data_IF_785084206419
#
_entry.id   IF_785084206419
#
_cell.length_a   1.000
_cell.length_b   1.000
_cell.length_c   1.000
_cell.angle_alpha   90.00
_cell.angle_beta   90.00
_cell.angle_gamma   90.00
#
_symmetry.space_group_name_H-M   'P 1'
#
loop_
_entity.id
_entity.type
_entity.pdbx_description
1 polymer ?
#
# COMPACT_ATOMS: atom_id res chain seq x y z
N UNK A 1 5.68 2.55 -22.46
CA UNK A 1 6.24 2.85 -21.36
C UNK A 1 7.57 2.51 -20.75
N UNK A 2 7.51 3.22 -19.49
CA UNK A 2 8.95 2.84 -19.59
C UNK A 2 9.15 1.18 -18.78
N UNK A 3 9.84 -0.10 -19.35
CA UNK A 3 9.79 -0.76 -18.68
C UNK A 3 9.73 -1.23 -17.42
N UNK A 4 10.52 -0.59 -16.62
CA UNK A 4 10.71 0.11 -15.36
C UNK A 4 9.10 0.09 -14.49
N UNK A 5 8.38 0.78 -14.95
CA UNK A 5 6.94 1.08 -14.69
C UNK A 5 6.37 -0.53 -14.64
N UNK A 6 6.43 -0.63 -15.85
CA UNK A 6 5.93 -1.88 -16.36
C UNK A 6 5.69 -2.94 -15.06
N UNK A 7 6.91 -3.45 -14.90
CA UNK A 7 7.39 -4.60 -14.05
C UNK A 7 6.96 -3.97 -12.57
N UNK A 8 6.74 -2.59 -11.85
CA UNK A 8 6.35 -2.48 -11.34
C UNK A 8 4.97 -2.38 -10.99
N UNK A 9 4.06 -1.98 -11.89
CA UNK A 9 2.41 -2.60 -12.78
C UNK A 9 2.48 -4.29 -12.54
N UNK A 10 3.60 -4.75 -12.99
CA UNK A 10 3.29 -6.22 -13.20
C UNK A 10 3.32 -7.08 -11.80
N UNK A 11 4.12 -6.73 -10.66
CA UNK A 11 4.19 -6.67 -9.60
C UNK A 11 3.20 -6.73 -8.83
N UNK A 12 2.29 -5.29 -8.79
CA UNK A 12 1.38 -4.79 -8.01
C UNK A 12 0.50 -5.91 -8.63
N UNK A 13 0.05 -6.25 -9.80
CA UNK A 13 -1.22 -7.16 -9.97
C UNK A 13 -1.06 -8.75 -9.60
N UNK A 14 0.17 -8.85 -9.78
CA UNK A 14 0.71 -10.08 -9.13
C UNK A 14 0.33 -10.14 -7.55
N UNK A 15 0.51 -9.40 -7.07
CA UNK A 15 0.01 -9.30 -5.32
C UNK A 15 -0.95 -8.93 -5.30
N UNK A 16 -2.02 -8.33 -6.04
CA UNK A 16 -3.03 -8.40 -6.07
C UNK A 16 -4.51 -9.53 -6.65
N UNK A 17 -3.97 -10.67 -7.66
CA UNK A 17 -4.29 -11.76 -7.89
C UNK A 17 -4.02 -12.88 -7.44
N UNK A 18 -2.96 -12.57 -5.93
CA UNK A 18 -2.67 -13.72 -4.21
C UNK A 18 -3.91 -13.07 -3.66
N UNK A 19 -4.31 -11.75 -3.88
CA UNK A 19 -5.07 -11.72 -2.49
C UNK A 19 -6.47 -12.41 -3.03
N UNK A 20 -7.12 -11.76 -4.60
CA UNK A 20 -8.14 -12.56 -5.29
C UNK A 20 -7.94 -13.87 -5.12
N UNK A 21 -7.02 -14.78 -5.28
CA UNK A 21 -6.91 -16.17 -5.14
C UNK A 21 -7.46 -17.07 -3.25
N UNK A 22 -6.73 -15.91 -2.58
CA UNK A 22 -6.76 -16.13 -1.29
C UNK A 22 -8.72 -15.59 -0.81
N UNK A 23 -9.28 -14.83 -1.37
CA UNK A 23 -10.48 -14.60 -1.08
C UNK A 23 -11.49 -15.38 -1.86
N UNK A 24 -10.83 -16.13 -2.74
CA UNK A 24 -11.96 -17.51 -3.60
C UNK A 24 -11.66 -18.44 -2.76
N UNK A 25 -10.75 -18.80 -2.42
CA UNK A 25 -10.21 -20.71 -1.63
C UNK A 25 -9.89 -20.32 -0.15
N UNK A 26 -9.90 -19.28 0.65
CA UNK A 26 -9.63 -19.18 1.92
C UNK A 26 -10.77 -18.52 2.39
N UNK A 27 -11.88 -18.84 2.60
CA UNK A 27 -13.39 -17.79 3.03
C UNK A 27 -13.76 -18.59 4.38
N UNK A 28 -12.55 -19.20 5.12
CA UNK A 28 -12.79 -19.47 6.65
C UNK A 28 -12.81 -18.24 7.52
N UNK A 29 -13.24 -17.85 8.23
CA UNK A 29 -12.70 -16.90 9.14
C UNK A 29 -11.48 -17.14 10.18
N UNK A 30 -10.48 -16.51 9.93
CA UNK A 30 -9.57 -16.71 10.75
C UNK A 30 -9.21 -15.47 11.87
N UNK A 31 -8.96 -16.03 12.90
CA UNK A 31 -8.85 -15.22 14.20
C UNK A 31 -7.63 -13.99 13.96
N UNK A 32 -8.19 -12.90 14.09
CA UNK A 32 -7.03 -11.73 13.77
C UNK A 32 -6.87 -11.23 15.51
N UNK A 33 -5.47 -11.17 15.67
CA UNK A 33 -4.90 -10.48 17.21
C UNK A 33 -3.97 -9.79 16.25
N UNK A 34 -4.11 -8.30 17.19
CA UNK A 34 -2.95 -7.44 17.15
C UNK A 34 -2.87 -6.56 18.07
N UNK A 35 -2.64 -7.35 19.14
CA UNK A 35 -2.19 -6.29 20.66
C UNK A 35 -0.73 -5.24 20.17
N UNK A 36 -0.80 -3.80 20.76
CA UNK A 36 -1.98 -3.39 21.45
C UNK A 36 -2.87 -2.92 20.95
N UNK A 37 -2.91 -2.65 19.78
CA UNK A 37 -3.74 -1.86 19.15
C UNK A 37 -5.49 -2.30 18.67
N UNK A 38 -5.56 -3.83 18.98
CA UNK A 38 -6.62 -4.31 19.22
C UNK A 38 -6.49 -5.32 20.66
N UNK A 39 -7.29 -5.00 21.17
CA UNK A 39 -7.75 -5.52 22.30
C UNK A 39 -8.59 -7.07 22.60
N UNK A 40 -9.23 -7.22 21.52
CA UNK A 40 -10.19 -8.32 21.00
C UNK A 40 -10.05 -8.86 20.01
N UNK A 41 -9.78 -10.74 19.65
CA UNK A 41 -10.01 -11.33 18.42
C UNK A 41 -11.15 -10.67 17.48
N UNK A 42 -11.06 -10.01 16.68
CA UNK A 42 -11.46 -9.95 15.32
C UNK A 42 -11.89 -11.35 14.24
N UNK A 43 -13.18 -12.05 13.92
CA UNK A 43 -13.34 -13.38 13.23
C UNK A 43 -13.49 -12.60 11.58
N UNK A 44 -12.75 -12.66 10.50
CA UNK A 44 -13.39 -12.43 9.34
C UNK A 44 -12.27 -13.00 8.49
N UNK A 45 -12.52 -13.30 6.69
CA UNK A 45 -11.96 -13.86 6.04
C UNK A 45 -10.52 -13.36 6.43
N UNK A 46 -9.70 -14.33 5.62
CA UNK A 46 -7.86 -13.62 5.81
C UNK A 46 -8.10 -12.96 4.61
N UNK A 47 -8.94 -12.63 3.49
CA UNK A 47 -8.81 -11.99 2.15
C UNK A 47 -8.82 -10.76 2.80
N UNK A 48 -10.00 -10.01 3.80
CA UNK A 48 -10.09 -9.04 4.27
C UNK A 48 -9.18 -8.26 4.18
N UNK A 49 -8.75 -8.73 5.77
CA UNK A 49 -7.42 -8.63 6.61
C UNK A 49 -5.99 -8.40 5.63
N UNK A 50 -5.99 -8.77 4.81
CA UNK A 50 -4.73 -9.19 4.19
C UNK A 50 -4.71 -7.90 3.07
N UNK A 51 -5.95 -8.01 2.47
CA UNK A 51 -6.45 -6.52 1.51
C UNK A 51 -5.81 -5.08 2.66
N UNK A 52 -6.40 -5.15 3.76
CA UNK A 52 -6.41 -4.17 4.68
C UNK A 52 -4.97 -3.45 4.81
N UNK A 53 -4.35 -4.61 4.85
CA UNK A 53 -3.03 -4.23 5.16
C UNK A 53 -2.10 -3.58 3.39
N UNK A 54 -2.89 -4.30 2.93
CA UNK A 54 -1.98 -4.32 1.52
C UNK A 54 -2.26 -2.65 1.20
N UNK A 55 -3.66 -2.01 1.24
CA UNK A 55 -4.24 -0.80 1.01
C UNK A 55 -3.10 -0.18 1.88
N UNK A 56 -3.12 -0.27 2.81
CA UNK A 56 -2.52 1.06 3.90
C UNK A 56 -1.04 1.02 3.28
N UNK A 57 -0.40 0.11 3.13
CA UNK A 57 1.15 -0.33 2.16
C UNK A 57 0.90 0.35 1.12
N UNK A 58 -0.02 0.72 0.28
CA UNK A 58 -0.09 0.92 -1.54
C UNK A 58 -0.23 2.30 -0.99
N UNK A 59 -1.27 2.84 -0.28
CA UNK A 59 -1.49 4.25 0.11
C UNK A 59 -0.36 4.84 0.72
N UNK A 60 0.38 4.40 1.52
CA UNK A 60 2.03 5.42 2.31
C UNK A 60 2.56 5.00 0.92
N UNK A 61 2.90 4.28 0.44
CA UNK A 61 3.95 4.12 -0.76
C UNK A 61 3.21 4.99 -2.05
N UNK A 62 2.05 5.49 -2.15
CA UNK A 62 1.36 6.07 -3.25
C UNK A 62 2.18 7.72 -2.71
N UNK A 63 1.33 7.80 -1.53
CA UNK A 63 2.07 9.34 -0.59
C UNK A 63 3.75 9.92 -0.78
N UNK A 64 4.79 8.72 -0.50
CA UNK A 64 5.72 8.69 -0.13
C UNK A 64 6.26 9.34 -1.56
N UNK A 65 5.87 8.26 -2.43
CA UNK A 65 6.36 8.14 -4.33
C UNK A 65 5.52 9.49 -4.77
N UNK A 66 4.41 9.86 -4.77
CA UNK A 66 3.92 10.73 -5.49
C UNK A 66 3.99 12.17 -4.68
N UNK A 67 4.18 11.90 -3.79
CA UNK A 67 4.08 13.42 -3.05
C UNK A 67 5.68 13.94 -2.68
N UNK A 68 6.17 13.60 -2.82
CA UNK A 68 7.82 14.21 -2.78
C UNK A 68 7.61 15.26 -3.71
N UNK A 69 7.49 16.02 -4.24
CA UNK A 69 7.70 17.07 -5.31
C UNK A 69 7.17 18.85 -4.52
N UNK A 70 7.36 19.12 -3.05
CA UNK A 70 7.26 20.12 -2.85
C UNK A 70 8.82 20.45 -1.90
N UNK A 71 9.61 20.79 -2.92
CA UNK A 71 10.78 21.64 -2.06
C UNK A 71 12.73 21.91 -3.27
N UNK A 72 12.73 21.95 -3.97
CA UNK A 72 13.46 22.45 -4.55
C UNK A 72 13.53 23.47 -5.92
N UNK A 73 13.81 24.51 -5.78
CA UNK A 73 13.58 25.53 -6.96
C UNK A 73 12.99 27.18 -6.29
N UNK A 74 13.15 27.51 -5.12
CA UNK A 74 13.54 28.88 -4.90
C UNK A 74 14.74 28.65 -4.60
N UNK A 75 15.06 29.12 -6.12
CA UNK A 75 16.37 30.15 -6.42
C UNK A 75 16.04 31.46 -6.62
N UNK A 76 16.92 32.09 -4.54
CA UNK A 76 17.17 33.39 -4.40
C UNK A 76 17.21 33.77 -5.50
N UNK A 77 16.47 34.86 -6.37
CA UNK A 77 16.40 35.86 -7.20
C UNK A 77 17.29 36.80 -6.35
N UNK A 78 18.85 36.92 -6.25
CA UNK A 78 19.62 38.17 -5.45
C UNK A 78 19.15 39.13 -6.10
N UNK A 79 18.80 39.62 -5.00
CA UNK A 79 18.64 41.42 -4.54
C UNK A 79 19.86 42.08 -4.59
N UNK A 80 20.32 42.21 -5.67
CA UNK A 80 21.85 43.07 -5.67
C UNK A 80 21.12 44.34 -6.46
N UNK A 81 21.83 45.35 -5.48
CA UNK A 81 21.52 46.83 -5.26
C UNK A 81 21.95 47.87 -6.81
#
# INVERSE_FOLDING_TARGET
MNFKLLFKTLFLIVVLLLLVLIGMNNRDPIGFKLPPLLTQTIKQPAAIMYFAFFAVGLLTGTILTAGGKKGSGAKSAKSEK
#
